data_IF_065656949573
#
_entry.id   IF_065656949573
#
_cell.length_a   1.000
_cell.length_b   1.000
_cell.length_c   1.000
_cell.angle_alpha   90.00
_cell.angle_beta   90.00
_cell.angle_gamma   90.00
#
_symmetry.space_group_name_H-M   'P 1'
#
loop_
_entity.id
_entity.type
_entity.pdbx_description
1 polymer ?
#
# COMPACT_ATOMS: atom_id res chain seq x y z
N UNK A 1 -3.89 14.06 -3.68
CA UNK A 1 -5.18 13.65 -3.38
C UNK A 1 -6.55 13.54 -4.21
N UNK A 2 -7.14 12.66 -4.79
CA UNK A 2 -8.36 12.40 -5.25
C UNK A 2 -9.45 11.32 -4.83
N UNK A 3 -11.03 12.03 -4.68
CA UNK A 3 -11.63 10.92 -4.56
C UNK A 3 -11.85 10.24 -5.56
N UNK A 4 -12.22 8.83 -5.52
CA UNK A 4 -13.06 8.20 -6.32
C UNK A 4 -14.13 7.79 -6.96
N UNK A 5 -14.47 7.11 -7.87
CA UNK A 5 -15.93 6.90 -8.23
C UNK A 5 -16.13 5.41 -7.93
N UNK A 6 -15.76 4.37 -6.85
CA UNK A 6 -15.42 3.07 -6.94
C UNK A 6 -15.73 2.52 -5.94
N UNK A 7 -16.88 1.52 -5.76
CA UNK A 7 -18.19 1.03 -4.69
C UNK A 7 -16.77 0.25 -4.05
N UNK A 8 -17.24 0.03 -2.49
CA UNK A 8 -16.13 -1.46 -1.63
C UNK A 8 -16.38 -2.42 -2.31
N UNK A 9 -17.51 -2.61 -2.97
CA UNK A 9 -18.02 -3.52 -3.09
C UNK A 9 -17.33 -4.43 -4.43
N UNK A 10 -16.68 -3.67 -5.10
CA UNK A 10 -16.02 -3.96 -6.53
C UNK A 10 -14.52 -3.68 -6.11
N UNK A 11 -14.21 -3.31 -5.06
CA UNK A 11 -12.50 -3.29 -4.66
C UNK A 11 -12.70 -4.98 -3.78
N UNK A 12 -13.75 -4.89 -2.82
CA UNK A 12 -13.67 -6.23 -2.11
C UNK A 12 -13.22 -7.66 -3.03
N UNK A 13 -14.26 -7.91 -4.47
CA UNK A 13 -14.11 -8.78 -5.22
C UNK A 13 -13.07 -8.49 -5.85
N UNK A 14 -12.42 -7.43 -6.56
CA UNK A 14 -11.51 -7.29 -6.87
C UNK A 14 -10.19 -8.15 -6.03
N UNK A 15 -10.08 -8.03 -4.72
CA UNK A 15 -9.55 -8.80 -4.00
C UNK A 15 -9.51 -10.08 -3.36
N UNK A 16 -11.03 -10.84 -3.62
CA UNK A 16 -11.16 -11.52 -3.62
C UNK A 16 -11.90 -11.86 -2.00
N UNK A 17 -12.16 -10.88 -1.73
CA UNK A 17 -12.98 -10.69 0.14
C UNK A 17 -14.56 -10.12 -0.28
N UNK A 18 -14.93 -10.21 1.40
CA UNK A 18 -16.41 -9.40 1.40
C UNK A 18 -15.86 -8.16 1.05
N UNK A 19 -17.61 -7.44 1.12
CA UNK A 19 -17.16 -6.27 0.98
C UNK A 19 -16.83 -5.51 2.79
N UNK A 20 -17.72 -6.10 3.64
CA UNK A 20 -16.96 -6.02 5.28
C UNK A 20 -15.71 -5.96 5.76
N UNK A 21 -14.86 -6.22 4.44
CA UNK A 21 -13.47 -6.82 5.08
C UNK A 21 -12.64 -4.91 4.56
N UNK A 22 -13.57 -4.21 3.95
CA UNK A 22 -12.79 -2.75 3.37
C UNK A 22 -13.09 -1.82 4.88
N UNK A 23 -12.47 -1.82 5.47
CA UNK A 23 -12.37 -0.46 6.87
C UNK A 23 -13.07 0.89 6.48
N UNK A 24 -13.95 1.46 7.36
CA UNK A 24 -14.96 2.64 7.07
C UNK A 24 -14.08 3.66 7.29
N UNK A 25 -12.82 3.88 6.78
CA UNK A 25 -11.80 5.13 6.41
C UNK A 25 -12.18 5.23 4.53
N UNK A 26 -11.91 6.73 4.27
CA UNK A 26 -11.72 7.00 3.22
C UNK A 26 -11.20 5.79 1.81
N UNK A 27 -12.41 5.27 0.99
CA UNK A 27 -10.98 5.38 -0.60
C UNK A 27 -10.82 5.89 -0.50
N UNK A 28 -9.31 6.47 -1.12
CA UNK A 28 -8.51 7.59 -1.76
C UNK A 28 -7.35 7.40 -2.70
N UNK A 29 -7.36 7.85 -3.57
CA UNK A 29 -6.09 8.04 -4.38
C UNK A 29 -4.96 9.12 -3.65
N UNK A 30 -3.53 8.89 -3.53
CA UNK A 30 -2.84 9.70 -3.39
C UNK A 30 -1.47 9.66 -4.31
N UNK A 31 -0.73 10.48 -4.22
CA UNK A 31 0.59 10.40 -4.53
C UNK A 31 1.57 11.11 -4.27
N UNK A 32 3.09 10.71 -3.99
CA UNK A 32 4.41 11.99 -3.86
C UNK A 32 5.13 11.73 -5.30
N UNK A 33 4.47 11.25 -6.20
CA UNK A 33 4.97 10.96 -7.19
C UNK A 33 4.10 9.58 -8.07
N UNK A 34 4.15 8.55 -7.83
CA UNK A 34 3.06 7.67 -8.56
C UNK A 34 2.15 7.53 -7.88
N UNK A 35 0.63 7.86 -8.50
CA UNK A 35 -0.17 7.66 -7.82
C UNK A 35 -0.70 5.98 -7.29
N UNK A 36 -1.52 5.96 -6.56
CA UNK A 36 -1.59 4.84 -5.60
C UNK A 36 -3.01 5.17 -4.94
N UNK A 37 -3.76 3.94 -5.48
CA UNK A 37 -5.06 3.82 -4.17
C UNK A 37 -5.08 3.42 -2.88
N UNK A 38 -5.38 3.78 -2.17
CA UNK A 38 -5.24 3.34 -0.48
C UNK A 38 -6.53 3.22 -0.49
N UNK A 39 -6.45 1.31 0.48
CA UNK A 39 -7.55 0.59 0.44
C UNK A 39 -7.49 0.27 2.07
N UNK A 40 -8.02 0.79 2.80
CA UNK A 40 -7.99 0.32 4.26
C UNK A 40 -9.11 -1.37 4.42
N UNK A 41 -8.43 -1.62 5.01
CA UNK A 41 -8.96 -3.18 5.41
C UNK A 41 -8.74 -3.26 7.20
N UNK A 42 -10.21 -3.96 7.15
CA UNK A 42 -10.25 -4.18 9.14
C UNK A 42 -9.12 -5.09 9.85
N UNK A 43 -8.66 -5.58 9.37
CA UNK A 43 -7.24 -6.84 9.93
C UNK A 43 -6.08 -7.09 9.06
N UNK A 44 -5.33 -7.76 9.60
CA UNK A 44 -4.46 -8.50 8.98
C UNK A 44 -4.83 -9.89 8.67
N UNK A 45 -5.95 -10.75 9.79
CA UNK A 45 -6.42 -11.87 8.98
C UNK A 45 -7.08 -11.81 7.83
N UNK A 46 -7.95 -10.24 7.24
CA UNK A 46 -8.19 -9.83 6.26
C UNK A 46 -7.09 -10.16 5.45
N UNK A 47 -5.97 -9.32 5.31
CA UNK A 47 -4.58 -9.20 4.66
C UNK A 47 -4.31 -10.47 4.11
N UNK A 48 -4.08 -11.53 5.04
CA UNK A 48 -3.53 -13.06 4.76
C UNK A 48 -4.87 -13.63 3.79
N UNK A 49 -6.07 -13.58 3.72
CA UNK A 49 -6.86 -14.23 2.87
C UNK A 49 -7.32 -13.40 1.96
N UNK A 50 -6.36 -12.02 1.58
CA UNK A 50 -6.58 -11.68 -0.05
C UNK A 50 -6.17 -12.87 -1.29
N UNK A 51 -7.06 -12.17 -1.90
CA UNK A 51 -6.79 -13.68 -3.42
C UNK A 51 -7.14 -12.80 -4.68
N UNK A 52 -6.07 -11.61 -4.79
CA UNK A 52 -6.44 -10.84 -5.82
C UNK A 52 -6.20 -11.66 -7.16
N UNK A 53 -7.60 -10.89 -7.88
CA UNK A 53 -7.98 -11.05 -9.37
C UNK A 53 -7.11 -9.86 -9.40
N UNK A 54 -6.07 -10.23 -10.38
CA UNK A 54 -5.05 -9.34 -10.71
C UNK A 54 -5.36 -8.42 -12.34
N UNK A 55 -6.64 -9.36 -12.87
CA UNK A 55 -7.12 -8.08 -13.85
C UNK A 55 -8.29 -7.56 -13.38
N UNK A 56 -9.08 -7.62 -12.69
CA UNK A 56 -9.84 -7.08 -11.62
C UNK A 56 -9.15 -6.03 -11.14
N UNK A 57 -8.18 -5.77 -10.10
CA UNK A 57 -7.28 -4.97 -10.11
C UNK A 57 -6.65 -3.67 -11.00
N UNK A 58 -6.47 -4.72 -12.24
CA UNK A 58 -5.68 -3.49 -12.81
C UNK A 58 -7.08 -2.60 -13.48
N UNK A 59 -8.34 -3.28 -13.64
CA UNK A 59 -9.42 -2.47 -14.02
C UNK A 59 -10.00 -1.26 -12.85
N UNK A 60 -10.10 -2.17 -11.71
CA UNK A 60 -10.05 -0.64 -10.61
C UNK A 60 -9.18 0.58 -10.70
N UNK A 61 -7.49 0.13 -11.24
CA UNK A 61 -6.58 0.80 -11.04
C UNK A 61 -6.48 1.67 -12.19
N UNK A 62 -7.33 1.52 -13.44
CA UNK A 62 -7.89 1.95 -14.53
C UNK A 62 -8.57 3.04 -14.57
N UNK A 63 -9.53 2.58 -14.08
CA UNK A 63 -11.06 3.38 -13.88
C UNK A 63 -10.87 4.91 -12.71
N UNK A 64 -9.60 4.18 -11.61
CA UNK A 64 -9.27 5.54 -10.64
C UNK A 64 -7.79 6.32 -11.52
N UNK A 65 -7.93 6.42 -12.74
CA UNK A 65 -6.41 6.83 -12.82
C UNK A 65 -5.13 6.23 -12.30
N UNK A 66 -4.83 5.15 -11.66
CA UNK A 66 -3.92 4.77 -10.39
C UNK A 66 -2.95 3.64 -11.15
N UNK A 67 -1.80 4.03 -10.86
CA UNK A 67 -0.92 2.95 -11.51
C UNK A 67 -0.98 1.78 -10.43
N UNK A 68 -1.57 1.45 -9.03
CA UNK A 68 -1.09 0.53 -8.05
C UNK A 68 -2.54 0.96 -6.83
N UNK A 69 -2.68 -0.17 -6.51
CA UNK A 69 -3.90 -0.39 -5.26
C UNK A 69 -3.15 -0.72 -4.14
N UNK A 70 -3.05 -0.12 -3.00
CA UNK A 70 -2.24 -0.42 -1.89
C UNK A 70 -3.57 -0.63 -0.66
N UNK A 71 -3.12 -1.87 -0.58
CA UNK A 71 -3.98 -2.58 0.52
C UNK A 71 -3.31 -2.26 2.31
N UNK A 72 -4.19 -1.46 3.12
CA UNK A 72 -3.49 -1.66 3.99
C UNK A 72 -3.86 -1.26 5.25
N UNK A 73 -4.42 -2.08 6.50
CA UNK A 73 -4.33 -2.17 8.01
C UNK A 73 -3.31 -1.66 9.03
N UNK A 74 -3.93 -1.31 10.04
CA UNK A 74 -3.35 -1.00 11.39
C UNK A 74 -3.19 -2.14 12.40
N UNK A 75 -3.32 -3.24 12.42
CA UNK A 75 -3.23 -3.95 12.75
C UNK A 75 -2.02 -5.12 11.71
N UNK A 76 -0.83 -5.14 12.80
CA UNK A 76 0.23 -5.43 12.12
C UNK A 76 0.83 -6.53 12.76
N UNK A 77 2.09 -7.06 12.26
CA UNK A 77 3.16 -8.24 12.91
C UNK A 77 3.76 -7.81 14.06
N UNK A 78 4.50 -6.90 13.72
CA UNK A 78 5.26 -6.47 14.78
C UNK A 78 4.23 -4.70 15.03
N UNK A 79 4.13 -4.58 16.76
CA UNK A 79 3.10 -3.45 16.94
C UNK A 79 4.45 -2.55 17.21
N UNK A 80 5.40 -2.33 16.96
CA UNK A 80 6.06 -1.29 16.96
C UNK A 80 5.69 -0.19 15.15
N UNK A 81 5.49 -1.28 14.11
CA UNK A 81 4.71 -0.81 13.28
C UNK A 81 3.71 0.15 13.10
N UNK A 82 3.29 1.15 12.51
CA UNK A 82 1.63 1.74 12.43
C UNK A 82 0.93 0.56 11.44
N UNK A 83 1.88 0.57 10.72
CA UNK A 83 1.12 -0.09 8.87
C UNK A 83 1.36 -1.36 8.65
N UNK A 84 0.30 -1.99 8.16
CA UNK A 84 0.48 -3.79 7.67
C UNK A 84 -0.16 -3.04 5.80
N UNK A 85 1.04 -3.45 4.91
CA UNK A 85 0.10 -3.35 3.47
C UNK A 85 0.70 -4.39 2.78
N UNK A 86 -0.17 -4.13 1.66
CA UNK A 86 0.49 -4.85 0.32
C UNK A 86 0.16 -3.94 -0.72
N UNK A 87 0.89 -4.04 -1.90
CA UNK A 87 0.82 -3.50 -3.17
C UNK A 87 0.54 -4.28 -4.18
N UNK A 88 -0.51 -4.41 -4.62
CA UNK A 88 -0.67 -4.79 -6.29
C UNK A 88 -0.77 -3.60 -7.43
N UNK A 89 0.20 -3.46 -8.42
CA UNK A 89 0.53 -2.82 -9.12
C UNK A 89 0.63 -3.50 -10.66
N UNK A 90 -0.52 -4.35 -10.95
CA UNK A 90 -0.69 -4.78 -12.45
C UNK A 90 -0.95 -4.07 -13.58
N UNK A 91 -0.85 -2.97 -13.32
CA UNK A 91 -0.82 -1.86 -13.90
C UNK A 91 0.84 -1.54 -15.06
N UNK A 92 1.53 -1.84 -13.50
CA UNK A 92 3.13 -1.77 -14.06
C UNK A 92 4.08 -3.17 -14.64
N UNK A 93 3.23 -4.36 -14.79
CA UNK A 93 3.55 -5.63 -15.24
C UNK A 93 3.98 -5.98 -14.22
N UNK A 94 3.67 -5.45 -12.48
CA UNK A 94 3.73 -6.35 -11.42
C UNK A 94 2.75 -7.06 -10.65
N UNK A 95 2.24 -8.33 -10.16
CA UNK A 95 1.21 -8.48 -9.57
C UNK A 95 0.95 -8.66 -8.32
N UNK A 96 2.40 -8.39 -7.52
CA UNK A 96 2.27 -7.63 -6.08
C UNK A 96 4.14 -7.70 -5.81
N UNK A 97 4.00 -6.24 -5.82
CA UNK A 97 5.30 -5.94 -5.14
C UNK A 97 5.28 -6.28 -3.40
N UNK A 98 6.98 -6.51 -3.17
CA UNK A 98 7.02 -6.33 -1.90
C UNK A 98 7.52 -5.56 -0.65
N UNK A 99 8.04 -4.58 -1.30
CA UNK A 99 7.92 -3.30 -0.31
C UNK A 99 7.77 -2.47 -1.43
N UNK A 100 7.38 -1.35 -1.14
CA UNK A 100 6.83 -0.35 -1.88
C UNK A 100 6.93 0.91 -1.30
N UNK A 101 7.65 1.56 -1.92
CA UNK A 101 8.38 3.07 -1.25
C UNK A 101 7.43 4.05 -1.73
N UNK A 102 7.06 4.29 -3.10
CA UNK A 102 6.21 5.11 -3.15
C UNK A 102 4.74 5.25 -3.05
N UNK A 103 4.11 4.00 -3.47
CA UNK A 103 2.69 3.70 -2.07
C UNK A 103 2.96 3.84 -0.56
N UNK A 104 3.78 3.47 0.40
CA UNK A 104 3.90 3.88 1.61
C UNK A 104 4.11 5.65 1.40
N UNK A 105 4.53 6.10 0.52
CA UNK A 105 4.93 7.68 1.03
C UNK A 105 3.68 8.43 0.94
N UNK A 106 2.84 7.85 -0.25
CA UNK A 106 1.21 8.40 -0.48
C UNK A 106 0.39 7.79 0.15
N UNK A 107 0.37 6.62 1.17
CA UNK A 107 0.02 6.52 2.43
C UNK A 107 0.24 8.06 3.48
N UNK A 108 1.66 7.85 3.54
CA UNK A 108 1.93 8.84 4.78
C UNK A 108 1.07 10.10 4.34
N UNK A 109 0.97 10.27 3.28
CA UNK A 109 0.15 11.90 3.08
C UNK A 109 -1.43 11.64 3.18
N UNK A 110 -1.98 10.32 2.93
CA UNK A 110 -3.36 10.42 3.17
C UNK A 110 -3.29 10.04 4.60
N UNK A 111 -2.10 9.32 5.58
CA UNK A 111 -2.40 9.57 7.50
C UNK A 111 -3.02 10.66 7.50
N UNK A 112 -1.42 11.21 7.27
CA UNK A 112 -2.00 12.76 7.95
C UNK A 112 -3.32 13.90 7.67
N UNK A 113 -3.48 13.73 6.38
CA UNK A 113 -5.04 14.13 5.66
C UNK A 113 -6.08 13.75 6.64
N UNK A 114 -5.89 12.31 7.02
CA UNK A 114 -7.30 11.78 7.62
C UNK A 114 -6.91 12.13 9.10
N UNK A 115 -6.54 12.73 9.99
CA UNK A 115 -5.80 12.94 11.44
C UNK A 115 -5.57 11.53 11.85
N UNK A 116 -5.05 10.81 10.90
CA UNK A 116 -4.69 9.39 11.52
C UNK A 116 -3.18 8.96 11.80
N UNK A 117 -2.48 9.85 12.15
CA UNK A 117 -1.18 10.25 12.15
C UNK A 117 -0.92 11.07 13.35
N UNK A 118 -0.42 10.77 14.79
CA UNK A 118 -0.40 11.40 15.75
C UNK A 118 1.34 12.23 15.55
N UNK A 119 2.48 11.41 15.60
CA UNK A 119 3.49 12.27 14.51
C UNK A 119 3.64 12.52 13.37
N UNK A 120 5.08 12.57 13.22
CA UNK A 120 5.26 13.13 11.57
C UNK A 120 5.72 11.96 10.72
N UNK A 121 6.54 10.87 11.99
CA UNK A 121 6.99 9.57 10.89
C UNK A 121 6.21 8.27 11.67
N UNK A 122 6.27 7.34 10.62
CA UNK A 122 5.85 6.10 11.29
C UNK A 122 6.33 4.95 10.75
N UNK A 123 6.50 3.20 10.71
CA UNK A 123 7.04 2.44 10.39
C UNK A 123 5.82 1.81 9.35
N UNK A 124 5.71 1.28 8.04
CA UNK A 124 5.20 0.20 7.48
C UNK A 124 5.60 -0.79 7.35
N UNK A 125 5.35 -1.87 7.21
CA UNK A 125 5.63 -3.64 7.33
C UNK A 125 4.73 -3.64 5.81
N UNK A 126 5.56 -4.55 5.04
CA UNK A 126 5.05 -4.99 3.96
C UNK A 126 5.60 -6.33 3.24
N UNK A 127 5.04 -7.13 2.29
CA UNK A 127 5.45 -8.27 1.72
C UNK A 127 5.86 -9.39 2.87
N UNK A 128 5.00 -9.40 3.79
CA UNK A 128 5.63 -10.54 4.62
C UNK A 128 4.46 -11.73 4.00
N UNK A 129 3.10 -11.47 2.95
CA UNK A 129 2.28 -12.21 2.18
C UNK A 129 3.67 -13.34 1.55
N UNK A 130 4.41 -12.77 0.97
CA UNK A 130 5.24 -12.97 -0.03
C UNK A 130 6.36 -13.79 0.38
N UNK A 131 6.65 -13.57 1.94
CA UNK A 131 7.83 -14.08 2.44
C UNK A 131 9.21 -13.55 1.98
N UNK A 132 8.90 -12.15 1.53
CA UNK A 132 9.75 -11.08 1.85
C UNK A 132 9.31 -9.78 2.34
N UNK A 133 9.66 -10.32 3.87
CA UNK A 133 9.42 -8.99 4.91
C UNK A 133 10.48 -7.65 4.25
N UNK A 134 9.72 -6.59 4.89
CA UNK A 134 10.52 -5.50 4.65
C UNK A 134 9.70 -3.86 5.35
N UNK A 135 10.78 -3.17 6.26
CA UNK A 135 10.03 -2.17 6.62
C UNK A 135 10.88 -1.19 6.30
N UNK A 136 9.68 0.39 5.83
CA UNK A 136 9.76 1.54 5.50
C UNK A 136 9.14 2.27 6.65
N UNK A 137 10.46 3.11 6.74
CA UNK A 137 10.12 4.46 6.87
C UNK A 137 9.62 5.36 6.65
N UNK A 138 8.83 5.99 6.80
CA UNK A 138 8.10 7.36 6.27
C UNK A 138 8.22 8.52 7.26
N UNK A 139 8.33 9.71 6.60
CA UNK A 139 8.56 10.93 7.68
C UNK A 139 8.07 11.94 7.04
N UNK A 140 6.80 12.63 7.16
CA UNK A 140 5.78 13.66 6.51
C UNK A 140 5.67 14.74 7.24
N UNK A 141 6.80 15.35 7.02
CA UNK A 141 7.56 16.71 7.69
C UNK A 141 6.85 18.05 6.75
N UNK A 142 6.00 18.77 7.32
CA UNK A 142 4.74 19.73 6.37
C UNK A 142 4.49 19.31 4.85
N UNK A 143 5.03 19.99 4.21
CA UNK A 143 4.31 19.45 2.60
C UNK A 143 5.24 18.61 1.69
N UNK A 144 6.33 17.76 2.95
CA UNK A 144 7.43 16.87 2.01
C UNK A 144 7.05 15.92 2.71
N UNK A 145 7.30 14.53 2.12
CA UNK A 145 7.24 13.19 2.69
C UNK A 145 8.61 12.49 1.97
N UNK A 146 9.30 12.32 3.41
CA UNK A 146 10.85 11.47 2.97
C UNK A 146 10.29 9.59 3.23
N UNK A 147 10.89 8.96 2.17
CA UNK A 147 10.67 7.62 2.19
C UNK A 147 12.03 6.83 2.81
N UNK A 148 12.66 6.21 3.67
CA UNK A 148 13.62 5.57 3.73
C UNK A 148 13.60 4.21 4.53
N UNK A 149 14.64 3.58 4.22
CA UNK A 149 14.78 1.71 4.88
C UNK A 149 15.86 1.20 4.83
N UNK A 150 16.79 0.43 5.40
CA UNK A 150 17.82 -0.06 5.24
C UNK A 150 17.80 -0.96 4.14
N UNK A 151 19.04 -1.55 3.95
CA UNK A 151 19.61 -2.25 2.96
C UNK A 151 20.51 -3.42 2.93
N UNK A 152 20.72 -4.13 2.51
CA UNK A 152 21.93 -5.19 2.72
C UNK A 152 22.28 -5.69 1.20
N UNK A 153 23.35 -6.02 1.12
CA UNK A 153 24.39 -6.48 -0.46
C UNK A 153 24.09 -7.92 -0.29
N UNK A 154 23.28 -8.45 -1.14
CA UNK A 154 23.27 -9.76 -1.64
C UNK A 154 24.24 -10.69 -2.39
N UNK A 155 24.68 -9.47 -3.20
CA UNK A 155 25.59 -9.85 -4.81
C UNK A 155 26.15 -8.54 -5.10
N UNK A 156 27.27 -8.67 -5.32
CA UNK A 156 28.37 -7.26 -5.88
C UNK A 156 29.00 -8.16 -6.37
N UNK A 157 29.24 -7.96 -7.97
CA UNK A 157 30.46 -7.87 -8.65
C UNK A 157 30.68 -7.38 -10.25
N UNK A 158 31.33 -7.53 -11.59
CA UNK A 158 31.40 -7.07 -12.65
C UNK A 158 30.54 -7.57 -13.30
N UNK A 159 30.30 -6.59 -14.44
CA UNK A 159 29.45 -6.98 -15.63
C UNK A 159 30.19 -6.77 -16.99
N UNK A 160 30.76 -7.28 -18.06
CA UNK A 160 31.53 -6.84 -19.23
C UNK A 160 30.59 -7.46 -20.49
N UNK A 161 30.48 -6.80 -20.85
CA UNK A 161 29.47 -6.59 -22.19
C UNK A 161 30.47 -7.02 -23.36
#
# INVERSE_FOLDING_TARGET
>A
FRSVDVDAATIARALGVDGTAIAGLPVEAASTGLWSLNVPLVSRTVMQRLRPDFEAVEAVCTECDVGALFAFTFDTVDEENLVHGRCFAPCYGISEDPVTGTANGALGAYLRRHDLLEETRYTAEQGYELGRPGIVHVDVSGSEVWVGGSAVITVSGQVSL
#
